data_IF_957172157951
#
_entry.id   IF_957172157951
#
_cell.length_a   1.000
_cell.length_b   1.000
_cell.length_c   1.000
_cell.angle_alpha   90.00
_cell.angle_beta   90.00
_cell.angle_gamma   90.00
#
_symmetry.space_group_name_H-M   'P 1'
#
loop_
_entity.id
_entity.type
_entity.pdbx_description
1 polymer ?
#
# COMPACT_ATOMS: atom_id res chain seq x y z
N UNK A 1 -34.50 29.59 32.62
CA UNK A 1 -35.06 28.81 31.69
C UNK A 1 -34.26 28.72 30.64
N UNK A 2 -33.83 27.14 30.53
CA UNK A 2 -32.70 26.86 29.77
C UNK A 2 -32.88 27.11 28.53
N UNK A 3 -31.88 27.75 27.65
CA UNK A 3 -32.35 28.08 26.43
C UNK A 3 -31.74 26.45 25.25
N UNK A 4 -31.98 25.86 24.58
CA UNK A 4 -31.70 24.76 23.57
C UNK A 4 -30.34 25.28 22.82
N UNK A 5 -29.32 24.54 23.44
CA UNK A 5 -28.68 24.42 22.71
C UNK A 5 -28.84 23.31 21.11
N UNK A 6 -29.22 23.59 19.96
CA UNK A 6 -29.70 23.16 18.75
C UNK A 6 -27.58 22.52 18.60
N UNK A 7 -27.54 21.19 18.87
CA UNK A 7 -26.42 20.60 18.21
C UNK A 7 -26.09 20.56 16.65
N UNK A 8 -25.85 21.57 15.89
CA UNK A 8 -25.81 21.32 14.48
C UNK A 8 -24.57 20.13 14.64
N UNK A 9 -24.83 19.26 14.61
CA UNK A 9 -23.77 18.46 14.04
C UNK A 9 -22.98 19.11 12.40
N UNK A 10 -22.87 19.56 12.10
CA UNK A 10 -21.94 20.21 11.21
C UNK A 10 -21.19 19.45 10.95
N UNK A 11 -21.07 18.07 10.67
CA UNK A 11 -20.16 17.51 10.11
C UNK A 11 -19.81 18.24 8.52
N UNK A 12 -18.83 19.04 7.95
CA UNK A 12 -18.66 19.19 6.81
C UNK A 12 -18.91 17.69 6.06
N UNK A 13 -19.64 17.83 5.46
CA UNK A 13 -20.48 17.43 4.06
C UNK A 13 -18.99 17.40 3.49
N UNK A 14 -18.48 15.71 3.28
CA UNK A 14 -17.26 15.25 2.95
C UNK A 14 -17.94 16.11 1.00
N UNK A 15 -17.67 17.33 0.77
CA UNK A 15 -17.34 17.90 -0.16
C UNK A 15 -15.88 18.25 -0.10
N UNK A 16 -14.85 16.63 -0.26
CA UNK A 16 -13.99 16.76 -0.91
C UNK A 16 -14.28 15.87 -1.76
N UNK A 17 -14.91 16.45 -2.88
CA UNK A 17 -14.49 15.93 -4.37
C UNK A 17 -13.12 16.27 -4.64
N UNK A 18 -12.05 16.23 -3.79
CA UNK A 18 -10.53 16.00 -4.10
C UNK A 18 -10.28 14.90 -4.61
N UNK A 19 -10.15 14.46 -6.05
CA UNK A 19 -9.67 13.78 -6.56
C UNK A 19 -8.05 13.88 -5.71
N UNK A 20 -8.01 13.16 -4.89
CA UNK A 20 -6.61 12.59 -4.74
C UNK A 20 -5.91 11.98 -5.93
N UNK A 21 -5.25 12.69 -6.49
CA UNK A 21 -4.32 12.29 -7.84
C UNK A 21 -3.55 10.91 -7.62
N UNK A 22 -3.82 10.56 -7.15
CA UNK A 22 -3.03 8.87 -6.86
C UNK A 22 -4.40 7.98 -6.33
N UNK A 23 -4.03 7.17 -7.81
CA UNK A 23 -5.26 5.84 -8.23
C UNK A 23 -3.89 4.89 -7.51
N UNK A 24 -4.19 4.58 -6.48
CA UNK A 24 -3.46 3.14 -5.65
C UNK A 24 -3.90 2.00 -6.25
N UNK A 25 -3.53 2.24 -7.46
CA UNK A 25 -3.98 1.58 -8.15
C UNK A 25 -2.70 -0.24 -7.89
N UNK A 26 -1.40 0.58 -7.78
CA UNK A 26 -0.41 -0.97 -7.58
C UNK A 26 -0.80 -1.47 -5.81
N UNK A 27 -1.22 -0.35 -5.51
CA UNK A 27 -1.32 -1.30 -3.72
C UNK A 27 -2.67 -2.17 -4.06
N UNK A 28 -4.06 -1.75 -4.64
CA UNK A 28 -4.69 -2.21 -4.90
C UNK A 28 -4.59 -3.55 -5.35
N UNK A 29 -3.98 -3.47 -6.59
CA UNK A 29 -3.36 -4.78 -7.31
C UNK A 29 -2.71 -5.62 -6.60
N UNK A 30 -1.50 -5.73 -5.62
CA UNK A 30 -0.76 -6.08 -4.42
C UNK A 30 -1.73 -6.99 -3.69
N UNK A 31 -2.55 -5.72 -3.24
CA UNK A 31 -3.91 -6.60 -2.04
C UNK A 31 -4.61 -7.28 -2.29
N UNK A 32 -5.52 -7.01 -3.59
CA UNK A 32 -6.93 -7.93 -4.24
C UNK A 32 -6.01 -9.03 -4.91
N UNK A 33 -4.85 -9.34 -5.65
CA UNK A 33 -4.41 -10.30 -6.07
C UNK A 33 -3.87 -11.48 -5.37
N UNK A 34 -2.63 -11.15 -4.36
CA UNK A 34 -2.06 -11.60 -3.19
C UNK A 34 -2.33 -11.80 -2.00
N UNK A 35 -3.00 -11.07 -1.14
CA UNK A 35 -3.64 -11.04 -0.29
C UNK A 35 -4.98 -11.30 -0.25
N UNK A 36 -5.99 -11.54 -1.33
CA UNK A 36 -7.65 -11.71 -1.58
C UNK A 36 -7.70 -13.07 -1.47
N UNK A 37 -8.82 -13.22 -1.37
CA UNK A 37 -9.68 -15.01 -1.57
C UNK A 37 -8.92 -15.98 -2.04
N UNK A 38 -7.80 -15.48 -3.36
CA UNK A 38 -7.28 -16.75 -4.25
C UNK A 38 -5.88 -16.23 -4.40
N UNK A 39 -5.52 -16.02 -3.01
CA UNK A 39 -4.09 -15.80 -3.27
C UNK A 39 -3.05 -16.95 -3.21
N UNK A 40 -3.21 -18.04 -3.03
CA UNK A 40 -2.79 -19.10 -3.78
C UNK A 40 -2.68 -19.83 -5.07
N UNK A 41 -3.15 -18.89 -5.44
CA UNK A 41 -3.49 -18.67 -7.08
C UNK A 41 -1.71 -18.56 -7.66
N UNK A 42 -1.54 -17.25 -6.59
CA UNK A 42 -0.34 -16.34 -7.17
C UNK A 42 0.91 -16.39 -6.57
N UNK A 43 0.67 -17.04 -5.16
CA UNK A 43 1.78 -17.26 -4.34
C UNK A 43 1.87 -18.10 -2.92
N UNK A 44 2.36 -19.06 -2.72
CA UNK A 44 2.75 -19.87 -2.03
C UNK A 44 3.15 -19.67 -0.41
N UNK A 45 3.25 -18.01 -0.53
CA UNK A 45 4.06 -17.48 0.63
C UNK A 45 2.92 -17.10 1.58
N UNK A 46 3.36 -17.90 2.98
CA UNK A 46 2.36 -17.62 4.48
C UNK A 46 2.80 -16.06 4.88
N UNK A 47 3.62 -15.46 4.87
CA UNK A 47 4.40 -14.23 5.20
C UNK A 47 4.19 -13.21 4.50
N UNK A 48 3.21 -12.02 5.25
CA UNK A 48 3.61 -10.74 4.16
C UNK A 48 4.76 -10.40 3.34
N UNK A 49 6.07 -10.92 4.02
CA UNK A 49 7.51 -9.91 3.55
C UNK A 49 7.51 -10.94 2.21
N UNK A 50 6.79 -12.52 1.92
CA UNK A 50 7.37 -13.71 1.10
C UNK A 50 6.29 -13.19 -0.25
N UNK A 51 4.80 -12.46 0.59
CA UNK A 51 3.69 -11.98 -0.53
C UNK A 51 4.39 -10.54 -1.31
N UNK A 52 5.48 -9.95 -0.60
CA UNK A 52 5.66 -8.77 -1.58
C UNK A 52 7.01 -8.97 -2.33
N UNK A 53 7.69 -9.50 -1.58
CA UNK A 53 8.75 -10.26 -2.96
C UNK A 53 8.41 -10.78 -3.96
N UNK A 54 7.22 -11.54 -3.87
CA UNK A 54 7.12 -12.27 -4.70
C UNK A 54 5.95 -11.63 -5.84
N UNK A 55 5.25 -10.79 -5.30
CA UNK A 55 5.09 -9.30 -6.52
C UNK A 55 5.97 -8.49 -6.88
N UNK A 56 7.24 -8.28 -6.11
CA UNK A 56 8.26 -7.33 -6.97
C UNK A 56 9.02 -7.82 -7.73
N UNK A 57 9.45 -9.12 -7.50
CA UNK A 57 9.44 -10.07 -8.49
C UNK A 57 9.45 -10.28 -9.87
N UNK A 58 7.99 -10.49 -10.25
CA UNK A 58 7.32 -10.36 -11.16
C UNK A 58 7.08 -8.91 -11.68
N UNK A 59 7.38 -7.49 -11.03
CA UNK A 59 6.75 -6.41 -11.56
C UNK A 59 8.19 -6.01 -11.96
N UNK A 60 8.19 -5.06 -13.29
CA UNK A 60 8.61 -3.93 -14.11
C UNK A 60 9.02 -2.85 -13.09
N UNK A 61 10.40 -1.85 -13.52
CA UNK A 61 10.35 -0.79 -12.51
C UNK A 61 10.07 0.22 -12.52
N UNK A 62 8.97 0.54 -13.68
CA UNK A 62 8.10 1.05 -13.04
C UNK A 62 6.99 1.14 -12.24
N UNK A 63 6.52 -0.33 -12.18
CA UNK A 63 5.14 -1.01 -11.37
C UNK A 63 6.23 -0.57 -9.98
N UNK A 64 7.11 -1.06 -9.95
CA UNK A 64 7.96 -1.11 -8.55
C UNK A 64 8.40 0.42 -8.16
N UNK A 65 8.60 1.27 -8.69
CA UNK A 65 8.32 2.91 -8.56
C UNK A 65 6.77 3.48 -8.17
N UNK A 66 6.28 2.64 -8.99
CA UNK A 66 4.33 2.94 -8.47
C UNK A 66 4.41 3.34 -7.28
N UNK A 67 4.36 1.84 -6.90
CA UNK A 67 3.75 0.95 -5.72
C UNK A 67 4.68 1.42 -4.18
N UNK A 68 5.78 1.87 -4.80
CA UNK A 68 6.82 2.88 -3.74
C UNK A 68 6.24 4.43 -3.53
N UNK A 69 6.05 5.25 -4.19
CA UNK A 69 5.38 6.10 -4.14
C UNK A 69 4.04 6.04 -3.58
N UNK A 70 2.92 5.44 -4.04
CA UNK A 70 1.34 5.00 -3.58
C UNK A 70 1.33 4.89 -1.99
N UNK A 71 2.60 3.78 -1.94
CA UNK A 71 2.88 2.93 -0.11
C UNK A 71 3.29 4.32 0.81
N UNK A 72 4.13 5.29 -0.34
CA UNK A 72 4.44 6.53 0.77
C UNK A 72 3.50 7.81 0.47
N UNK A 73 2.83 8.08 0.25
CA UNK A 73 1.71 8.82 -0.23
C UNK A 73 0.64 8.17 0.71
N UNK A 74 0.10 6.72 0.70
CA UNK A 74 -0.94 6.64 1.36
C UNK A 74 -0.40 6.67 2.97
N UNK A 75 0.81 6.31 3.30
CA UNK A 75 1.39 6.34 4.61
C UNK A 75 1.26 7.96 5.19
N UNK A 76 1.89 8.88 4.40
CA UNK A 76 1.62 9.82 5.09
C UNK A 76 0.44 10.90 5.01
N UNK A 77 -0.38 10.56 4.24
CA UNK A 77 -1.97 11.06 3.85
C UNK A 77 -2.89 10.24 5.07
N UNK A 78 -2.48 9.34 5.77
CA UNK A 78 -3.03 8.72 6.70
C UNK A 78 -2.70 8.70 8.05
N UNK A 79 -1.30 9.00 8.57
CA UNK A 79 -0.53 8.75 9.21
C UNK A 79 -1.40 8.87 10.85
N UNK A 80 -2.15 9.66 10.52
CA UNK A 80 -2.95 9.48 12.35
C UNK A 80 -3.93 8.23 12.72
N UNK A 81 -4.27 7.86 11.40
CA UNK A 81 -5.53 6.93 11.11
C UNK A 81 -5.23 5.65 10.13
N UNK A 82 -3.98 5.03 9.93
CA UNK A 82 -3.37 4.33 8.86
C UNK A 82 -4.15 3.12 8.97
N UNK A 83 -4.29 2.64 10.04
CA UNK A 83 -5.01 1.26 10.40
C UNK A 83 -6.51 1.33 9.84
N UNK A 84 -7.34 2.57 10.36
CA UNK A 84 -8.63 2.36 10.25
C UNK A 84 -8.57 2.85 8.59
N UNK A 85 -8.36 3.44 8.47
CA UNK A 85 -8.30 4.22 6.60
C UNK A 85 -7.60 2.67 5.67
N UNK A 86 -6.50 1.96 6.47
CA UNK A 86 -6.52 0.51 5.67
C UNK A 86 -7.52 -0.58 5.74
N UNK A 87 -7.87 -0.29 6.73
CA UNK A 87 -9.29 -1.32 7.47
C UNK A 87 -10.93 -0.89 6.38
N UNK A 88 -11.09 0.36 6.24
CA UNK A 88 -12.06 0.78 4.96
C UNK A 88 -11.86 0.48 4.02
N UNK A 89 -10.69 0.93 3.01
CA UNK A 89 -9.80 0.20 2.28
C UNK A 89 -9.94 -0.78 1.41
N UNK A 90 -9.35 -1.83 2.33
CA UNK A 90 -8.78 -3.20 2.03
C UNK A 90 -9.20 -4.18 3.04
N UNK A 91 -10.14 -3.87 3.69
CA UNK A 91 -10.91 -5.34 5.05
C UNK A 91 -11.36 -6.36 4.19
N UNK A 92 -11.91 -6.30 3.42
CA UNK A 92 -11.98 -7.04 2.41
C UNK A 92 -11.40 -8.26 2.08
N UNK A 93 -10.39 -7.76 0.90
CA UNK A 93 -9.06 -8.39 1.14
C UNK A 93 -8.11 -9.06 2.04
N UNK A 94 -7.67 -7.93 2.84
CA UNK A 94 -6.42 -7.88 3.74
C UNK A 94 -7.01 -7.17 5.61
N UNK A 95 -6.35 -8.12 5.98
CA UNK A 95 -6.13 -7.89 7.52
C UNK A 95 -5.11 -8.02 8.15
N UNK A 96 -3.78 -7.06 8.26
CA UNK A 96 -2.29 -7.05 8.37
C UNK A 96 -2.16 -7.62 9.74
N UNK A 97 -2.87 -8.42 10.70
CA UNK A 97 -2.89 -8.60 11.84
C UNK A 97 -3.26 -10.02 11.54
N UNK A 98 -4.08 -10.98 11.00
CA UNK A 98 -4.34 -11.74 10.08
C UNK A 98 -2.71 -12.32 9.70
N UNK A 99 -2.13 -11.81 9.25
CA UNK A 99 -0.93 -12.21 8.96
C UNK A 99 0.47 -11.51 10.02
N UNK A 100 0.02 -11.45 10.76
CA UNK A 100 0.96 -11.17 11.79
C UNK A 100 1.90 -10.12 11.71
N UNK A 101 1.33 -9.00 10.98
CA UNK A 101 2.17 -7.49 11.18
C UNK A 101 0.56 -6.42 11.60
N UNK A 102 1.28 -5.32 11.37
CA UNK A 102 0.51 -4.22 11.24
C UNK A 102 0.36 -3.26 10.13
N UNK A 103 -0.33 -2.23 9.75
CA UNK A 103 -0.57 -1.48 8.76
C UNK A 103 0.63 -0.90 8.61
N UNK A 104 0.69 0.08 9.47
CA UNK A 104 2.32 0.13 9.92
C UNK A 104 3.33 -0.63 9.25
N UNK A 105 3.74 -1.71 9.92
CA UNK A 105 4.39 -2.72 9.24
C UNK A 105 4.34 -3.03 8.24
N UNK A 106 3.31 -3.22 7.04
CA UNK A 106 3.14 -3.58 6.22
C UNK A 106 3.37 -2.20 4.97
N UNK A 107 3.34 -0.98 5.25
CA UNK A 107 3.89 -0.43 4.39
C UNK A 107 5.23 0.43 4.55
N UNK A 108 5.71 -0.01 5.36
CA UNK A 108 7.05 0.33 5.85
C UNK A 108 8.16 -1.00 5.00
N UNK A 109 7.73 -2.08 5.04
CA UNK A 109 8.12 -3.37 4.63
C UNK A 109 8.21 -3.32 2.76
N UNK A 110 6.90 -3.07 2.66
CA UNK A 110 6.83 -2.46 0.87
C UNK A 110 7.67 -1.44 0.61
N UNK A 111 7.91 -0.79 1.37
CA UNK A 111 9.35 1.04 0.90
C UNK A 111 10.22 -0.06 1.25
N UNK A 112 10.71 -0.68 2.24
CA UNK A 112 11.85 -1.39 2.27
C UNK A 112 12.06 -2.01 1.00
N UNK A 113 11.44 -2.81 0.67
CA UNK A 113 11.37 -4.10 -0.62
C UNK A 113 11.74 -3.29 -1.86
N UNK A 114 10.97 -2.44 -2.18
CA UNK A 114 10.92 -1.88 -3.53
C UNK A 114 11.81 -1.10 -3.66
N UNK A 115 12.52 -0.05 -2.48
CA UNK A 115 13.74 0.36 -2.70
C UNK A 115 14.75 -0.42 -2.85
N UNK A 116 15.14 -1.11 -1.90
CA UNK A 116 16.15 -2.37 -2.62
C UNK A 116 16.39 -3.09 -4.21
N UNK A 117 14.76 -3.56 -4.29
CA UNK A 117 14.79 -3.77 -5.70
C UNK A 117 15.07 -2.91 -6.71
N UNK A 118 14.61 -1.83 -7.28
CA UNK A 118 15.20 -0.52 -7.20
C UNK A 118 16.71 -0.54 -7.44
N UNK A 119 17.22 -0.78 -6.18
CA UNK A 119 18.18 -0.58 -6.26
C UNK A 119 19.49 -1.50 -7.09
N UNK A 120 18.65 -2.81 -6.68
CA UNK A 120 19.56 -4.09 -7.64
C UNK A 120 19.33 -3.99 -9.34
N UNK A 121 17.88 -3.78 -9.69
CA UNK A 121 17.91 -3.41 -11.04
C UNK A 121 18.52 -2.26 -11.17
N UNK A 122 18.33 -0.93 -10.93
CA UNK A 122 19.67 -0.26 -11.19
C UNK A 122 21.35 -0.76 -11.12
N UNK A 123 21.33 -1.35 -10.14
CA UNK A 123 23.01 -2.09 -10.45
C UNK A 123 23.35 -2.71 -11.43
N UNK A 124 22.21 -3.62 -11.58
CA UNK A 124 22.55 -4.75 -12.95
C UNK A 124 22.43 -4.33 -14.00
N UNK A 125 21.61 -3.23 -14.47
CA UNK A 125 21.70 -2.45 -16.00
C UNK A 125 23.11 -1.52 -16.15
N UNK A 126 24.14 -1.03 -14.74
CA UNK A 126 25.14 -0.49 -15.32
C UNK A 126 26.41 -1.84 -15.45
N UNK A 127 25.95 -2.77 -14.63
CA UNK A 127 26.86 -4.00 -15.34
C UNK A 127 26.82 -4.46 -16.95
N UNK A 128 25.74 -4.43 -17.29
CA UNK A 128 25.92 -4.54 -18.45
C UNK A 128 25.82 -3.61 -19.86
N UNK A 129 26.36 -2.30 -19.23
CA UNK A 129 26.39 -1.45 -19.58
C UNK A 129 28.01 -1.17 -19.98
N UNK A 130 29.06 -1.61 -19.33
CA UNK A 130 30.36 -1.23 -18.89
C UNK A 130 30.80 -1.83 -19.82
N UNK A 131 31.61 -0.96 -21.06
CA UNK A 131 31.91 -1.65 -22.10
C UNK A 131 33.44 -2.25 -21.70
N UNK A 132 33.60 -3.46 -21.99
CA UNK A 132 34.99 -4.45 -22.72
C UNK A 132 35.73 -3.58 -22.39
#
# INVERSE_FOLDING_TARGET
MESPISYSLHFPIFEVTMRFNGDFSELNHLISLYFGQDYDLFTDAETVEGVIDGFLEQSGYQVIGDILEEAREFQATYAERLSEEMAIQFSSDFVPECWGSSAQEFFTLIQQKAEKKLADLKCSERLQRSPH
#
